data_IF_126120531958
#
_entry.id   IF_126120531958
#
_cell.length_a   1.000
_cell.length_b   1.000
_cell.length_c   1.000
_cell.angle_alpha   90.00
_cell.angle_beta   90.00
_cell.angle_gamma   90.00
#
_symmetry.space_group_name_H-M   'P 1'
#
loop_
_entity.id
_entity.type
_entity.pdbx_description
1 polymer ?
#
# COMPACT_ATOMS: atom_id res chain seq x y z
N UNK A 1 -2.33 -22.87 -6.72
CA UNK A 1 -2.52 -23.57 -7.96
C UNK A 1 -3.25 -24.78 -7.86
N UNK A 2 -4.69 -24.64 -8.53
CA UNK A 2 -5.46 -25.94 -8.39
C UNK A 2 -6.14 -25.57 -10.02
N UNK A 3 -5.78 -25.82 -11.33
CA UNK A 3 -6.42 -25.47 -12.15
C UNK A 3 -7.67 -26.67 -12.15
N UNK A 4 -8.70 -26.06 -12.05
CA UNK A 4 -10.19 -27.61 -12.79
C UNK A 4 -10.52 -26.67 -13.79
N UNK A 5 -10.48 -26.82 -14.71
CA UNK A 5 -11.15 -26.59 -15.80
C UNK A 5 -12.10 -28.14 -15.96
N UNK A 6 -13.57 -28.13 -15.78
CA UNK A 6 -14.21 -28.73 -16.86
C UNK A 6 -15.82 -28.90 -16.36
N UNK A 7 -16.35 -28.43 -17.43
CA UNK A 7 -17.79 -28.69 -17.54
C UNK A 7 -18.39 -29.49 -17.33
N UNK A 8 -19.45 -29.89 -16.89
CA UNK A 8 -20.55 -31.22 -17.24
C UNK A 8 -21.66 -30.85 -16.96
N UNK A 9 -22.71 -31.06 -18.33
CA UNK A 9 -24.21 -30.58 -18.01
C UNK A 9 -24.45 -32.16 -18.63
N UNK A 10 -25.38 -32.86 -17.12
CA UNK A 10 -26.10 -33.53 -17.87
C UNK A 10 -27.75 -33.24 -16.77
N UNK A 11 -28.33 -32.98 -17.69
CA UNK A 11 -29.67 -32.83 -17.41
C UNK A 11 -30.50 -34.22 -16.72
N UNK A 12 -31.27 -34.31 -16.18
CA UNK A 12 -32.56 -35.19 -15.49
C UNK A 12 -33.46 -34.89 -15.04
N UNK A 13 -34.69 -34.35 -15.67
CA UNK A 13 -36.00 -34.46 -15.41
C UNK A 13 -36.65 -34.76 -14.65
N UNK A 14 -37.58 -34.22 -13.68
CA UNK A 14 -38.51 -34.72 -12.58
C UNK A 14 -37.99 -34.75 -11.36
N UNK A 15 -38.32 -33.52 -10.81
CA UNK A 15 -39.19 -33.11 -9.63
C UNK A 15 -39.26 -34.39 -8.55
N UNK A 16 -39.04 -33.84 -7.57
CA UNK A 16 -39.68 -34.43 -6.11
C UNK A 16 -39.21 -33.69 -4.85
N UNK A 17 -40.40 -32.81 -4.26
CA UNK A 17 -40.50 -31.73 -3.17
C UNK A 17 -40.03 -31.85 -1.98
N UNK A 18 -39.96 -31.03 -0.76
CA UNK A 18 -39.22 -30.68 -0.30
C UNK A 18 -38.99 -31.04 1.16
N UNK A 19 -38.22 -31.16 2.15
CA UNK A 19 -38.72 -30.78 3.25
C UNK A 19 -37.16 -30.21 4.55
N UNK A 20 -37.68 -28.91 5.22
CA UNK A 20 -36.78 -27.48 5.73
C UNK A 20 -36.37 -28.91 7.18
N UNK A 21 -34.89 -27.52 6.99
CA UNK A 21 -34.78 -27.06 8.12
C UNK A 21 -33.00 -26.62 8.50
N UNK A 22 -33.45 -25.17 8.95
CA UNK A 22 -32.49 -24.27 10.17
C UNK A 22 -31.11 -24.67 10.28
N UNK A 23 -30.04 -24.39 9.50
CA UNK A 23 -29.00 -23.31 10.15
C UNK A 23 -27.90 -23.14 9.37
N UNK A 24 -27.10 -21.46 9.71
CA UNK A 24 -26.09 -20.94 9.08
C UNK A 24 -26.02 -20.73 7.96
N UNK A 25 -25.91 -18.99 7.76
CA UNK A 25 -24.51 -18.66 6.93
C UNK A 25 -23.38 -19.14 6.99
N UNK A 26 -23.06 -19.77 5.63
CA UNK A 26 -21.89 -20.25 5.33
C UNK A 26 -21.45 -19.66 4.32
N UNK A 27 -21.50 -17.93 3.88
CA UNK A 27 -21.03 -17.30 3.11
C UNK A 27 -19.30 -17.63 2.86
N UNK A 28 -18.96 -18.39 2.16
CA UNK A 28 -17.44 -18.80 2.07
C UNK A 28 -17.17 -18.14 0.37
N UNK A 29 -17.25 -16.69 0.66
CA UNK A 29 -16.81 -16.03 -0.51
C UNK A 29 -15.33 -15.70 -0.05
N UNK A 30 -14.86 -16.13 -1.45
CA UNK A 30 -13.18 -16.27 -1.37
C UNK A 30 -13.01 -15.15 -3.12
N UNK A 31 -13.24 -14.05 -3.07
CA UNK A 31 -12.39 -13.23 -4.29
C UNK A 31 -11.21 -12.97 -4.26
N UNK A 32 -10.39 -13.28 -5.22
CA UNK A 32 -9.07 -12.59 -5.76
C UNK A 32 -9.35 -12.07 -7.12
N UNK A 33 -9.31 -10.61 -7.10
CA UNK A 33 -9.91 -10.60 -8.35
C UNK A 33 -8.77 -8.93 -8.75
N UNK A 34 -8.27 -8.54 -7.92
CA UNK A 34 -7.38 -6.97 -8.05
C UNK A 34 -6.00 -7.44 -7.35
N UNK A 35 -5.08 -8.65 -7.66
CA UNK A 35 -4.00 -8.79 -7.54
C UNK A 35 -3.21 -9.18 -8.78
N UNK A 36 -2.09 -8.80 -9.43
CA UNK A 36 -1.33 -9.07 -10.65
C UNK A 36 -0.06 -9.73 -10.16
N UNK A 37 0.32 -10.98 -10.22
CA UNK A 37 1.51 -11.60 -10.14
C UNK A 37 2.83 -10.94 -10.92
N UNK A 38 3.58 -10.33 -10.33
CA UNK A 38 4.73 -9.89 -11.18
C UNK A 38 6.41 -10.78 -11.16
N UNK A 39 6.79 -11.02 -11.92
CA UNK A 39 7.99 -12.22 -11.91
C UNK A 39 8.82 -11.24 -12.98
N UNK A 40 10.09 -10.80 -12.67
CA UNK A 40 11.25 -10.53 -12.98
C UNK A 40 12.31 -10.98 -12.84
N UNK A 41 13.15 -11.03 -13.66
CA UNK A 41 14.45 -11.06 -13.40
C UNK A 41 15.31 -10.32 -11.93
N UNK A 42 16.01 -11.18 -10.92
CA UNK A 42 16.44 -10.32 -9.88
C UNK A 42 17.44 -9.13 -10.02
N UNK A 43 17.43 -8.38 -10.33
CA UNK A 43 18.26 -6.95 -9.58
C UNK A 43 18.92 -6.29 -9.19
N UNK A 44 19.59 -5.72 -9.37
CA UNK A 44 20.63 -5.30 -7.58
C UNK A 44 20.03 -5.19 -6.32
N UNK A 45 20.88 -6.00 -5.50
CA UNK A 45 20.17 -5.43 -3.94
C UNK A 45 20.87 -4.67 -3.29
N UNK A 46 19.84 -3.83 -2.62
CA UNK A 46 18.44 -4.28 -1.86
C UNK A 46 17.35 -3.55 -3.38
N UNK A 47 16.21 -4.41 -3.66
CA UNK A 47 15.28 -3.78 -4.39
C UNK A 47 14.79 -2.64 -4.01
N UNK A 48 14.77 -1.33 -4.41
CA UNK A 48 14.55 0.10 -4.12
C UNK A 48 12.61 0.09 -4.85
N UNK A 49 11.58 0.51 -4.18
CA UNK A 49 10.31 0.90 -3.86
C UNK A 49 9.93 1.99 -3.70
N UNK A 50 9.44 2.64 -4.57
CA UNK A 50 8.75 3.69 -4.02
C UNK A 50 7.61 3.59 -3.08
N UNK A 51 7.53 4.72 -2.37
CA UNK A 51 5.96 4.33 -1.14
C UNK A 51 4.69 4.09 -1.81
N UNK A 52 4.13 5.33 -3.07
CA UNK A 52 3.63 4.18 -4.10
C UNK A 52 3.30 3.04 -5.04
N UNK A 53 4.49 2.42 -5.31
CA UNK A 53 4.50 1.19 -5.98
C UNK A 53 4.33 0.20 -3.94
N UNK A 54 5.01 0.57 -3.52
CA UNK A 54 5.13 -0.41 -1.93
C UNK A 54 4.00 -0.41 -1.37
N UNK A 55 2.94 0.89 -1.61
CA UNK A 55 1.54 0.11 -1.00
C UNK A 55 0.50 0.13 -2.34
N UNK A 56 0.69 -0.45 -3.46
CA UNK A 56 -0.14 -1.38 -4.17
C UNK A 56 0.81 -3.01 -3.79
N UNK A 57 2.28 -3.16 -3.65
CA UNK A 57 2.77 -4.81 -3.66
C UNK A 57 1.69 -5.03 -1.62
N UNK A 58 1.60 -6.00 -2.19
CA UNK A 58 1.19 -7.17 -0.76
C UNK A 58 2.40 -7.94 -0.56
N UNK A 59 3.12 -7.21 0.83
CA UNK A 59 4.34 -7.09 1.02
C UNK A 59 4.84 -8.38 1.50
N UNK A 60 4.19 -8.92 2.00
CA UNK A 60 4.06 -10.54 2.50
C UNK A 60 4.08 -12.02 1.79
N UNK A 61 3.93 -10.72 -0.01
CA UNK A 61 4.40 -11.77 -1.18
C UNK A 61 5.41 -12.25 -2.06
N UNK A 62 6.57 -11.20 -1.62
CA UNK A 62 7.34 -10.96 -1.89
C UNK A 62 8.42 -11.80 -1.87
N UNK A 63 9.05 -12.21 -2.75
CA UNK A 63 9.80 -13.49 -2.51
C UNK A 63 11.10 -13.87 -3.97
N UNK A 64 11.80 -14.73 -3.50
CA UNK A 64 12.93 -15.32 -5.08
C UNK A 64 11.95 -16.49 -5.01
N UNK A 65 12.38 -16.62 -6.54
CA UNK A 65 12.17 -18.13 -7.65
C UNK A 65 13.07 -18.53 -8.21
N UNK A 66 13.34 -20.00 -8.16
CA UNK A 66 14.64 -20.29 -9.41
C UNK A 66 14.76 -21.51 -9.06
N UNK A 67 15.40 -21.92 -9.84
CA UNK A 67 15.40 -23.81 -9.41
C UNK A 67 16.09 -24.55 -8.60
N UNK A 68 17.02 -23.18 -7.90
CA UNK A 68 17.91 -23.79 -6.79
C UNK A 68 18.09 -22.70 -5.47
N UNK A 69 17.00 -21.88 -5.60
CA UNK A 69 17.23 -20.97 -4.72
C UNK A 69 16.76 -21.18 -3.44
N UNK A 70 17.56 -21.17 -2.45
CA UNK A 70 17.73 -21.58 -0.93
C UNK A 70 17.60 -19.85 -0.28
N UNK A 71 16.70 -19.22 0.41
CA UNK A 71 16.14 -18.44 0.74
C UNK A 71 16.52 -18.46 2.38
N UNK A 72 17.65 -17.90 3.09
CA UNK A 72 17.96 -18.00 4.15
C UNK A 72 17.51 -16.74 4.95
N UNK A 73 17.29 -15.73 4.54
CA UNK A 73 16.66 -14.78 5.02
C UNK A 73 16.12 -12.87 4.19
N UNK A 74 15.08 -12.24 4.94
CA UNK A 74 14.87 -11.57 3.75
C UNK A 74 14.08 -10.32 5.08
N UNK A 75 15.03 -8.88 4.42
CA UNK A 75 14.88 -7.63 5.43
C UNK A 75 14.44 -6.78 4.31
N UNK A 76 13.11 -6.14 4.87
CA UNK A 76 12.26 -4.76 4.53
C UNK A 76 12.73 -3.99 5.66
N UNK A 77 13.24 -2.52 4.67
CA UNK A 77 13.54 -1.66 5.71
C UNK A 77 12.59 -0.38 4.79
N UNK A 78 12.24 0.29 5.47
CA UNK A 78 11.56 1.45 5.58
C UNK A 78 12.26 2.49 5.71
N UNK A 79 13.10 3.04 4.80
CA UNK A 79 13.70 4.70 4.83
C UNK A 79 12.87 5.71 4.60
N UNK A 80 12.27 6.03 5.74
CA UNK A 80 11.57 7.72 5.92
C UNK A 80 12.69 8.49 5.89
N UNK A 81 11.98 10.07 5.24
CA UNK A 81 13.22 11.03 5.10
C UNK A 81 12.36 11.44 6.06
N UNK A 82 13.69 11.96 7.23
CA UNK A 82 13.24 13.09 8.42
C UNK A 82 13.86 14.25 8.01
N UNK A 83 12.59 15.32 8.29
CA UNK A 83 13.31 16.89 8.61
C UNK A 83 14.17 17.17 9.33
N UNK A 84 14.70 16.31 10.08
CA UNK A 84 15.56 16.87 11.03
C UNK A 84 16.77 17.60 10.55
N UNK A 85 17.22 18.37 11.34
CA UNK A 85 18.11 19.16 10.18
C UNK A 85 17.83 20.22 9.50
N UNK A 86 16.36 19.76 8.91
CA UNK A 86 15.72 20.76 8.23
C UNK A 86 15.30 22.09 8.34
N UNK A 87 15.27 23.21 7.52
CA UNK A 87 14.38 24.14 7.36
C UNK A 87 13.23 24.26 6.90
N UNK A 88 12.04 24.64 7.91
CA UNK A 88 11.28 24.77 8.11
C UNK A 88 10.36 26.24 8.63
N UNK A 89 9.04 26.61 8.05
CA UNK A 89 8.38 27.72 8.43
C UNK A 89 7.33 26.89 9.85
N UNK A 90 7.54 27.58 10.91
CA UNK A 90 6.30 27.32 11.70
C UNK A 90 5.54 29.00 12.63
N UNK A 91 4.56 28.41 12.68
CA UNK A 91 3.82 29.97 13.09
C UNK A 91 4.23 30.33 14.31
N UNK A 92 4.47 31.75 14.80
CA UNK A 92 4.75 32.40 15.43
C UNK A 92 4.38 31.97 16.54
N UNK A 93 4.87 32.01 17.85
CA UNK A 93 3.99 31.50 19.13
C UNK A 93 3.60 33.03 19.77
N UNK A 94 4.06 34.41 18.92
CA UNK A 94 3.50 35.59 18.81
C UNK A 94 2.29 36.02 18.13
N UNK A 95 2.43 35.04 17.29
CA UNK A 95 1.09 35.29 16.17
C UNK A 95 -0.52 35.18 17.15
N UNK A 96 -1.24 36.16 16.27
CA UNK A 96 -2.58 36.13 17.39
C UNK A 96 -3.54 35.82 16.48
N UNK A 97 -4.67 35.38 16.87
CA UNK A 97 -6.45 35.16 16.01
C UNK A 97 -6.37 36.24 14.60
N UNK A 98 -5.68 37.16 14.55
CA UNK A 98 -6.07 38.42 13.40
C UNK A 98 -4.69 38.33 12.32
N UNK A 99 -3.77 37.97 13.19
CA UNK A 99 -2.55 37.90 12.08
C UNK A 99 -1.71 36.92 12.29
N UNK A 100 -1.54 36.03 11.73
CA UNK A 100 -0.74 34.75 11.59
C UNK A 100 0.53 34.92 11.12
N UNK A 101 1.98 35.08 11.87
CA UNK A 101 3.17 35.36 11.07
C UNK A 101 4.14 33.35 11.38
N UNK A 102 4.42 33.88 10.45
CA UNK A 102 5.66 32.34 10.35
C UNK A 102 6.69 32.57 10.94
N UNK A 103 7.68 31.94 11.15
CA UNK A 103 9.07 31.94 11.43
C UNK A 103 9.52 31.21 10.63
N UNK A 104 11.06 31.64 10.02
CA UNK A 104 11.97 30.34 9.65
C UNK A 104 12.74 29.35 10.69
N UNK A 105 12.75 28.30 10.81
CA UNK A 105 13.48 27.52 12.13
C UNK A 105 14.25 26.29 11.74
N UNK A 106 14.65 25.45 11.78
CA UNK A 106 15.43 24.21 12.10
C UNK A 106 14.19 23.08 12.84
N UNK A 107 13.89 22.22 12.36
CA UNK A 107 13.58 20.73 12.93
C UNK A 107 14.28 20.37 13.85
N UNK A 108 14.54 20.01 14.93
CA UNK A 108 15.60 18.95 15.82
C UNK A 108 15.04 17.75 15.92
N UNK A 109 13.88 17.96 15.96
CA UNK A 109 13.16 16.18 16.05
C UNK A 109 11.72 16.18 15.84
N UNK A 110 11.30 15.76 14.96
CA UNK A 110 9.64 15.51 14.51
C UNK A 110 8.81 15.24 15.39
N UNK A 111 9.20 13.77 15.93
CA UNK A 111 8.67 13.37 16.96
C UNK A 111 8.32 13.82 17.67
N UNK A 112 9.00 14.80 18.43
CA UNK A 112 8.23 15.68 19.57
C UNK A 112 7.64 17.27 18.51
N UNK A 113 8.00 17.38 17.35
CA UNK A 113 7.93 18.48 16.87
C UNK A 113 8.60 19.91 17.68
N UNK A 114 10.09 19.04 18.07
CA UNK A 114 11.23 20.52 18.43
C UNK A 114 11.66 21.33 17.21
N UNK A 115 11.35 22.51 17.59
CA UNK A 115 12.50 23.33 16.82
C UNK A 115 12.99 23.88 17.53
N UNK A 116 14.26 24.59 16.51
CA UNK A 116 15.53 25.54 16.80
C UNK A 116 15.28 26.95 16.17
N UNK A 117 14.55 27.60 16.34
CA UNK A 117 15.09 28.99 16.23
C UNK A 117 16.03 30.02 16.49
N UNK A 118 16.98 30.66 15.43
CA UNK A 118 17.93 31.68 15.92
C UNK A 118 17.85 32.87 14.95
N UNK A 119 17.75 34.23 15.66
CA UNK A 119 17.38 35.21 15.18
C UNK A 119 18.74 36.25 16.05
N UNK A 120 19.45 36.29 15.75
CA UNK A 120 20.80 37.37 16.09
C UNK A 120 20.61 38.74 16.70
N UNK A 121 19.16 38.92 16.22
CA UNK A 121 19.03 40.20 16.70
C UNK A 121 17.73 40.34 17.87
N UNK A 122 17.27 39.03 18.46
CA UNK A 122 16.35 38.86 19.47
C UNK A 122 17.11 38.28 20.22
N UNK A 123 17.98 37.58 20.63
CA UNK A 123 19.16 36.40 21.31
C UNK A 123 20.37 35.83 20.83
N UNK A 124 21.50 36.24 21.91
CA UNK A 124 22.20 35.31 21.06
C UNK A 124 22.59 33.51 21.53
N UNK A 125 21.71 33.50 22.20
CA UNK A 125 21.15 32.04 22.01
C UNK A 125 20.22 31.23 20.89
N UNK A 126 20.09 30.12 20.86
CA UNK A 126 19.27 29.39 20.05
C UNK A 126 17.38 29.41 21.05
N UNK A 127 16.76 29.54 20.67
CA UNK A 127 15.54 29.17 20.99
C UNK A 127 14.78 27.87 20.42
N UNK A 128 14.77 27.11 21.80
CA UNK A 128 13.94 25.63 21.34
C UNK A 128 12.86 25.39 21.98
N UNK A 129 11.98 25.22 20.96
CA UNK A 129 10.49 25.25 22.07
C UNK A 129 9.57 24.20 20.59
N UNK A 130 8.51 23.53 21.12
CA UNK A 130 7.77 22.48 20.52
C UNK A 130 6.49 23.34 19.57
N UNK A 131 5.82 22.69 18.37
CA UNK A 131 4.69 23.20 17.59
C UNK A 131 3.69 22.37 17.27
N UNK A 132 2.73 22.94 17.08
CA UNK A 132 1.65 21.88 16.68
C UNK A 132 1.97 21.47 14.80
N UNK A 133 1.71 20.09 14.75
CA UNK A 133 2.31 19.62 13.86
C UNK A 133 1.27 19.92 12.01
N UNK A 134 0.19 20.76 12.25
CA UNK A 134 -0.54 21.85 11.57
C UNK A 134 -0.33 23.04 11.48
N UNK A 135 0.74 23.78 12.09
CA UNK A 135 1.31 24.65 12.50
C UNK A 135 2.92 25.08 11.97
N UNK A 136 3.14 23.73 10.87
CA UNK A 136 4.47 23.18 10.55
C UNK A 136 4.50 23.55 9.37
N UNK A 137 5.06 24.83 7.94
CA UNK A 137 5.14 24.28 6.50
C UNK A 137 6.31 24.13 6.75
N UNK A 138 6.32 22.87 5.60
CA UNK A 138 7.27 22.27 5.18
C UNK A 138 7.69 23.24 3.67
N UNK A 139 8.96 23.40 3.41
CA UNK A 139 9.28 24.49 2.29
C UNK A 139 9.65 23.17 1.06
N UNK A 140 10.16 22.26 1.35
CA UNK A 140 9.91 21.15 0.39
C UNK A 140 8.64 20.23 0.62
N UNK A 141 8.18 19.53 -0.14
CA UNK A 141 7.38 18.63 -0.43
C UNK A 141 7.90 17.48 0.04
N UNK A 142 7.32 16.64 1.47
CA UNK A 142 8.34 15.31 1.74
C UNK A 142 8.31 14.47 0.64
N UNK A 143 9.77 14.66 0.91
CA UNK A 143 10.36 13.09 -0.25
C UNK A 143 9.51 11.78 0.45
N UNK A 144 8.70 11.20 -0.39
CA UNK A 144 7.72 10.18 -0.02
C UNK A 144 8.85 9.16 0.46
N UNK A 145 8.22 8.25 1.63
CA UNK A 145 8.98 7.28 1.62
C UNK A 145 9.80 6.40 0.45
N UNK A 146 10.76 5.47 1.11
CA UNK A 146 10.89 4.65 -0.06
C UNK A 146 11.14 3.76 1.11
N UNK A 147 11.26 2.16 0.21
CA UNK A 147 11.01 1.02 0.77
C UNK A 147 12.66 -0.18 0.07
N UNK A 148 12.74 -0.35 0.69
CA UNK A 148 14.49 -1.29 0.20
C UNK A 148 13.83 -2.57 1.02
N UNK A 149 14.29 -3.61 -0.19
CA UNK A 149 13.76 -4.88 0.60
C UNK A 149 15.24 -6.02 -0.14
N UNK A 150 16.23 -6.44 0.69
CA UNK A 150 17.09 -7.44 0.94
C UNK A 150 16.73 -8.86 0.98
N UNK A 151 17.74 -8.99 0.59
CA UNK A 151 17.28 -10.95 0.34
C UNK A 151 18.76 -11.55 0.74
N UNK A 152 18.64 -12.22 2.07
CA UNK A 152 19.86 -13.30 2.04
C UNK A 152 19.67 -14.61 1.61
N UNK A 153 20.23 -15.04 0.27
CA UNK A 153 19.77 -16.69 -0.01
C UNK A 153 21.14 -17.15 -0.90
N UNK A 154 20.75 -18.14 -1.25
CA UNK A 154 21.97 -19.22 -1.92
C UNK A 154 21.14 -20.10 -3.32
N UNK A 155 21.71 -19.65 -4.11
CA UNK A 155 21.44 -20.06 -5.73
C UNK A 155 22.79 -20.44 -6.48
N UNK A 156 22.15 -21.37 -7.47
CA UNK A 156 23.18 -22.18 -8.06
C UNK A 156 22.87 -21.33 -9.78
N UNK A 157 21.60 -21.52 -9.90
CA UNK A 157 20.90 -20.66 -11.27
C UNK A 157 19.86 -19.68 -11.03
N UNK A 158 19.98 -18.77 -12.22
CA UNK A 158 19.40 -17.45 -12.35
C UNK A 158 18.08 -17.21 -11.58
N UNK A 159 17.89 -16.24 -10.68
CA UNK A 159 16.94 -16.09 -9.72
C UNK A 159 16.55 -15.21 -10.20
N UNK A 160 14.83 -14.90 -10.07
CA UNK A 160 14.14 -14.11 -10.24
C UNK A 160 12.97 -13.85 -8.95
N UNK A 161 12.54 -12.33 -8.84
CA UNK A 161 12.25 -11.96 -7.49
C UNK A 161 10.16 -12.29 -8.54
N UNK A 162 9.74 -12.67 -7.08
CA UNK A 162 8.26 -12.44 -7.23
C UNK A 162 7.54 -11.37 -6.39
N UNK A 163 6.12 -10.86 -6.55
CA UNK A 163 5.72 -10.72 -5.89
C UNK A 163 4.59 -10.08 -6.28
N UNK A 164 2.90 -9.96 -5.56
CA UNK A 164 1.76 -9.67 -5.59
C UNK A 164 2.05 -8.09 -5.79
N UNK A 165 0.90 -7.35 -6.68
CA UNK A 165 0.86 -6.25 -7.06
C UNK A 165 -1.01 -5.91 -7.16
N UNK A 166 -1.72 -4.95 -6.34
CA UNK A 166 -2.44 -4.84 -7.13
C UNK A 166 -2.75 -3.86 -8.20
N UNK A 167 -3.68 -4.66 -8.89
CA UNK A 167 -3.86 -4.07 -10.24
C UNK A 167 -4.37 -2.92 -10.51
N UNK A 168 -3.51 -2.36 -11.48
CA UNK A 168 -3.45 -0.97 -12.17
C UNK A 168 -4.83 -0.71 -13.05
N UNK A 169 -4.82 -1.95 -13.90
CA UNK A 169 -5.90 -2.36 -15.24
C UNK A 169 -6.69 -2.72 -15.09
N UNK A 170 -7.68 -3.35 -13.77
CA UNK A 170 -9.18 -4.13 -13.79
C UNK A 170 -9.64 -3.63 -12.27
N UNK A 171 -9.98 -2.61 -12.62
CA UNK A 171 -11.55 -2.99 -11.15
C UNK A 171 -12.22 -3.69 -11.62
N UNK A 172 -12.68 -4.90 -11.40
CA UNK A 172 -13.39 -5.63 -11.21
C UNK A 172 -15.05 -5.41 -10.55
N UNK A 173 -15.62 -4.40 -11.53
CA UNK A 173 -16.95 -4.30 -11.33
C UNK A 173 -17.89 -5.67 -11.19
N UNK A 174 -18.48 -5.44 -10.03
CA UNK A 174 -19.47 -6.57 -10.21
C UNK A 174 -20.92 -5.98 -10.28
N UNK A 175 -21.85 -6.68 -11.41
CA UNK A 175 -23.09 -5.68 -11.16
C UNK A 175 -24.14 -7.23 -10.93
N UNK A 176 -25.01 -6.86 -9.91
CA UNK A 176 -25.98 -7.84 -9.60
C UNK A 176 -27.43 -7.44 -9.93
N UNK A 177 -27.93 -8.26 -10.60
CA UNK A 177 -28.92 -8.20 -11.81
C UNK A 177 -30.28 -8.59 -10.65
N UNK A 178 -30.84 -8.11 -9.77
CA UNK A 178 -32.31 -8.37 -9.91
C UNK A 178 -33.55 -8.29 -9.90
N UNK A 179 -33.59 -7.52 -11.20
CA UNK A 179 -34.85 -7.31 -11.38
C UNK A 179 -35.84 -7.95 -12.24
N UNK A 180 -35.24 -9.04 -12.69
CA UNK A 180 -36.14 -10.43 -13.71
C UNK A 180 -36.66 -11.39 -12.45
N UNK A 181 -37.70 -10.85 -11.90
CA UNK A 181 -38.39 -12.14 -10.96
C UNK A 181 -38.82 -13.65 -11.32
N UNK A 182 -38.02 -13.86 -12.57
CA UNK A 182 -38.40 -15.43 -13.27
C UNK A 182 -37.07 -15.65 -13.29
N UNK A 183 -36.09 -14.71 -12.79
CA UNK A 183 -34.93 -15.71 -13.10
C UNK A 183 -33.96 -15.58 -11.90
N UNK A 184 -33.19 -16.38 -11.59
CA UNK A 184 -32.34 -16.45 -10.41
C UNK A 184 -31.18 -15.21 -10.52
N UNK A 185 -30.77 -14.60 -9.17
CA UNK A 185 -30.13 -12.91 -9.56
C UNK A 185 -28.66 -13.61 -9.64
N UNK A 186 -28.49 -13.17 -11.11
CA UNK A 186 -27.20 -12.94 -11.94
C UNK A 186 -26.28 -11.79 -11.71
N UNK A 187 -24.82 -12.64 -10.88
CA UNK A 187 -23.62 -11.76 -10.68
C UNK A 187 -22.83 -11.70 -11.65
N UNK A 188 -22.74 -10.89 -12.34
CA UNK A 188 -21.90 -10.79 -13.50
C UNK A 188 -20.53 -10.12 -12.97
N UNK A 189 -19.38 -10.78 -13.57
CA UNK A 189 -18.12 -10.34 -12.92
C UNK A 189 -18.00 -9.53 -14.68
N UNK A 190 -17.34 -8.14 -14.24
CA UNK A 190 -17.00 -7.37 -15.94
C UNK A 190 -15.05 -6.54 -15.25
N UNK A 191 -14.44 -7.32 -16.42
CA UNK A 191 -13.14 -6.17 -16.03
C UNK A 191 -13.57 -4.87 -16.16
N UNK A 192 -13.14 -3.46 -15.92
CA UNK A 192 -13.88 -2.51 -15.76
C UNK A 192 -12.20 -1.53 -16.70
N UNK A 193 -12.18 -2.23 -17.88
CA UNK A 193 -10.90 -1.83 -18.89
C UNK A 193 -11.10 0.04 -19.52
N UNK A 194 -9.87 0.90 -18.66
CA UNK A 194 -10.24 2.11 -19.81
C UNK A 194 -9.78 2.00 -21.32
N UNK A 195 -10.26 1.92 -22.09
CA UNK A 195 -9.78 2.00 -23.68
C UNK A 195 -9.57 3.35 -24.01
N UNK A 196 -8.11 3.63 -23.58
CA UNK A 196 -7.22 4.42 -24.43
C UNK A 196 -6.71 4.83 -25.37
#
# INVERSE_FOLDING_TARGET
>A
MLISDINTIIQNENSSTPTTNDRQILAKLKIYSNLAEIIQPLGDLPLEFSAEDWSNIRSDSLTLIGSNVNLTGQTITEKKNSFNNQLIYVRSPLSSQTETRFLEATMIDENRSLVKFVDNNISQEPIFFTVSSNEILYINEPLRSKYYVNFTYDATDTVYVSYLRSNLNWKTRYQLYLFDESAAPILLTMADIRNN
#
